data_IF_077265717437
#
_entry.id   IF_077265717437
#
_cell.length_a   1.000
_cell.length_b   1.000
_cell.length_c   1.000
_cell.angle_alpha   90.00
_cell.angle_beta   90.00
_cell.angle_gamma   90.00
#
_symmetry.space_group_name_H-M   'P 1'
#
loop_
_entity.id
_entity.type
_entity.pdbx_description
1 polymer ?
#
# COMPACT_ATOMS: atom_id res chain seq x y z
N UNK A 1 12.95 -4.90 -16.04
CA UNK A 1 12.74 -3.52 -16.54
C UNK A 1 11.28 -3.62 -15.26
N UNK A 2 10.99 -2.77 -13.95
CA UNK A 2 9.96 -3.09 -13.18
C UNK A 2 8.82 -2.62 -14.10
N UNK A 3 7.64 -3.49 -14.06
CA UNK A 3 6.66 -3.57 -14.86
C UNK A 3 5.53 -2.92 -13.54
N UNK A 4 5.56 -1.61 -13.74
CA UNK A 4 4.94 -0.82 -12.85
C UNK A 4 3.19 -0.59 -13.20
N UNK A 5 2.79 -0.81 -14.47
CA UNK A 5 1.11 -0.89 -14.42
C UNK A 5 0.74 -2.49 -14.09
N UNK A 6 1.64 -3.69 -14.49
CA UNK A 6 0.82 -4.69 -13.12
C UNK A 6 1.44 -4.13 -12.22
N UNK A 7 1.87 -3.90 -11.77
CA UNK A 7 1.93 -3.83 -10.50
C UNK A 7 0.82 -3.07 -9.48
N UNK A 8 0.77 -1.90 -10.14
CA UNK A 8 -0.45 -1.25 -9.63
C UNK A 8 -1.91 -2.19 -10.06
N UNK A 9 -2.18 -2.71 -11.35
CA UNK A 9 -3.54 -3.49 -11.59
C UNK A 9 -3.69 -4.69 -10.54
N UNK A 10 -2.64 -5.77 -10.22
CA UNK A 10 -2.38 -6.71 -9.70
C UNK A 10 -2.01 -6.44 -8.25
N UNK A 11 -1.57 -5.70 -7.63
CA UNK A 11 -0.72 -5.58 -6.16
C UNK A 11 -0.39 -6.24 -5.69
N UNK A 12 -0.76 -7.35 -4.67
CA UNK A 12 -0.53 -8.76 -4.39
C UNK A 12 -0.25 -9.85 -5.02
N UNK A 13 -0.89 -9.71 -5.95
CA UNK A 13 -1.05 -11.10 -7.49
C UNK A 13 0.40 -10.99 -8.21
N UNK A 14 0.96 -9.53 -7.94
CA UNK A 14 2.29 -8.98 -8.87
C UNK A 14 3.56 -9.68 -8.10
N UNK A 15 3.43 -9.25 -6.81
CA UNK A 15 4.44 -9.98 -5.48
C UNK A 15 4.75 -11.53 -5.90
N UNK A 16 3.74 -11.88 -5.72
CA UNK A 16 3.65 -13.56 -6.14
C UNK A 16 3.95 -14.14 -7.07
N UNK A 17 4.19 -13.44 -8.76
CA UNK A 17 3.61 -13.81 -9.51
C UNK A 17 5.84 -13.46 -10.16
N UNK A 18 6.31 -12.02 -9.52
CA UNK A 18 7.88 -11.87 -9.49
C UNK A 18 8.57 -12.96 -7.86
N UNK A 19 7.88 -13.79 -7.53
CA UNK A 19 8.63 -14.52 -6.33
C UNK A 19 9.14 -13.42 -4.92
N UNK A 20 8.21 -12.13 -5.01
CA UNK A 20 8.83 -11.08 -3.31
C UNK A 20 7.65 -12.14 -2.63
N UNK A 21 6.54 -12.56 -2.76
CA UNK A 21 6.05 -13.36 -1.49
C UNK A 21 5.47 -14.42 -1.43
N UNK A 22 5.08 -14.92 -0.86
CA UNK A 22 4.00 -16.52 -0.07
C UNK A 22 2.37 -16.30 -0.72
N UNK A 23 1.79 -17.40 -1.07
CA UNK A 23 0.87 -17.87 -1.72
C UNK A 23 -0.34 -16.89 -0.46
N UNK A 24 0.10 -17.83 0.41
CA UNK A 24 -0.70 -17.46 2.18
C UNK A 24 -0.24 -15.96 2.25
N UNK A 25 0.39 -15.32 2.01
CA UNK A 25 0.38 -13.44 2.52
C UNK A 25 -0.98 -12.87 1.97
N UNK A 26 -1.13 -13.17 0.90
CA UNK A 26 -2.28 -12.63 0.32
C UNK A 26 -3.61 -12.89 0.90
N UNK A 27 -3.69 -14.19 1.50
CA UNK A 27 -5.29 -14.02 2.48
C UNK A 27 -5.03 -13.32 3.79
N UNK A 28 -3.63 -12.88 4.36
CA UNK A 28 -3.24 -12.53 5.67
C UNK A 28 -3.51 -10.74 5.02
N UNK A 29 -3.84 -10.04 3.98
CA UNK A 29 -3.82 -8.41 3.41
C UNK A 29 -5.33 -8.28 3.52
N UNK A 30 -5.61 -6.90 3.73
CA UNK A 30 -7.04 -6.23 3.27
C UNK A 30 -7.39 -6.48 1.82
N UNK A 31 -8.20 -6.76 1.72
CA UNK A 31 -8.52 -6.47 0.18
C UNK A 31 -7.43 -7.96 -0.75
N UNK A 32 -6.97 -8.88 0.30
CA UNK A 32 -5.89 -9.38 -0.70
C UNK A 32 -5.15 -8.94 -1.41
N UNK A 33 -4.58 -7.53 -0.68
CA UNK A 33 -3.56 -6.85 -1.01
C UNK A 33 -4.24 -6.46 -2.60
N UNK A 34 -5.11 -6.50 -3.08
CA UNK A 34 -5.36 -5.93 -4.64
C UNK A 34 -7.12 -5.88 -4.67
N UNK A 35 -7.18 -4.42 -4.92
CA UNK A 35 -8.44 -3.52 -5.47
C UNK A 35 -8.80 -3.72 -6.78
N UNK A 36 -9.74 -4.67 -7.32
CA UNK A 36 -10.41 -4.87 -8.56
C UNK A 36 -10.76 -3.81 -9.76
N UNK A 37 -10.73 -2.85 -9.27
CA UNK A 37 -10.94 -1.57 -9.52
C UNK A 37 -9.63 -0.87 -10.05
N UNK A 38 -9.14 -1.12 -9.81
CA UNK A 38 -8.04 -0.31 -10.04
C UNK A 38 -7.18 -0.26 -11.62
N UNK A 39 -7.25 0.97 -12.14
CA UNK A 39 -7.20 0.95 -13.67
C UNK A 39 -5.77 2.62 -13.61
N UNK A 40 -4.72 1.66 -14.14
CA UNK A 40 -3.56 2.20 -14.51
C UNK A 40 -3.32 3.37 -15.60
N UNK A 41 -4.63 3.26 -16.29
CA UNK A 41 -4.57 3.98 -17.05
C UNK A 41 -4.86 5.74 -16.54
N UNK A 42 -5.64 5.71 -15.29
CA UNK A 42 -5.93 6.20 -14.80
C UNK A 42 -5.08 7.34 -13.86
N UNK A 43 -3.71 7.10 -14.05
CA UNK A 43 -2.63 7.51 -13.27
C UNK A 43 -1.49 7.96 -14.30
N UNK A 44 -1.24 9.02 -14.12
CA UNK A 44 -0.85 10.51 -14.87
C UNK A 44 0.66 10.18 -15.31
N UNK A 45 1.14 10.04 -16.07
CA UNK A 45 2.76 9.86 -16.62
C UNK A 45 3.58 10.61 -15.40
N UNK A 46 3.50 11.35 -14.67
CA UNK A 46 3.78 12.18 -14.05
C UNK A 46 4.00 11.53 -12.48
N UNK A 47 3.01 10.60 -11.63
CA UNK A 47 2.90 9.79 -10.68
C UNK A 47 3.58 8.68 -10.98
N UNK A 48 3.20 8.30 -11.90
CA UNK A 48 4.25 6.70 -12.31
C UNK A 48 5.67 7.80 -12.46
N UNK A 49 6.10 8.35 -13.25
CA UNK A 49 7.70 8.83 -12.74
C UNK A 49 8.11 9.32 -11.14
N UNK A 50 7.31 9.41 -10.61
CA UNK A 50 7.89 9.58 -9.34
C UNK A 50 7.53 8.39 -8.88
N UNK A 51 6.77 7.84 -8.51
CA UNK A 51 6.83 6.56 -8.05
C UNK A 51 7.74 5.49 -8.17
N UNK A 52 8.08 5.04 -9.51
CA UNK A 52 8.34 4.22 -10.12
C UNK A 52 10.16 3.70 -9.49
N UNK A 53 10.65 4.89 -9.11
CA UNK A 53 12.57 4.86 -8.45
C UNK A 53 12.03 4.74 -6.86
N UNK A 54 10.67 4.88 -6.65
CA UNK A 54 10.97 4.45 -4.94
C UNK A 54 9.99 3.26 -4.58
N UNK A 55 9.72 2.39 -5.32
CA UNK A 55 8.81 1.44 -5.18
C UNK A 55 10.02 0.47 -4.43
N UNK A 56 9.65 -0.59 -3.41
CA UNK A 56 10.24 -0.80 -2.39
C UNK A 56 11.20 0.07 -1.09
N UNK A 57 10.93 1.22 -1.11
CA UNK A 57 11.43 1.72 -0.02
C UNK A 57 10.22 2.17 1.03
N UNK A 58 10.97 2.38 2.26
CA UNK A 58 10.05 3.21 3.45
C UNK A 58 9.82 4.44 3.38
N UNK A 59 10.71 5.44 2.61
CA UNK A 59 10.38 6.78 2.87
C UNK A 59 10.73 7.58 3.88
N UNK A 60 10.00 8.76 4.10
CA UNK A 60 10.41 9.57 5.20
C UNK A 60 8.92 9.67 5.82
N UNK A 61 9.10 11.07 6.95
CA UNK A 61 7.99 10.81 7.78
C UNK A 61 7.72 10.28 8.93
N UNK A 62 6.67 9.46 9.50
CA UNK A 62 6.01 8.28 9.90
C UNK A 62 6.01 7.49 9.74
N UNK A 63 7.20 7.44 8.60
CA UNK A 63 6.96 5.54 7.52
C UNK A 63 8.80 4.78 8.30
N UNK A 64 8.37 3.40 9.05
CA UNK A 64 9.50 2.62 9.58
C UNK A 64 9.10 1.22 9.21
N UNK A 65 10.39 0.70 9.38
CA UNK A 65 10.81 -0.76 9.79
C UNK A 65 11.33 -1.11 11.11
N UNK A 66 10.02 -1.78 11.93
CA UNK A 66 10.30 -1.68 13.38
C UNK A 66 10.81 -3.11 14.17
N UNK A 67 11.33 -3.92 14.83
CA UNK A 67 11.77 -4.86 14.90
C UNK A 67 11.32 -5.03 16.83
N UNK A 68 9.85 -5.47 16.78
CA UNK A 68 9.23 -5.54 18.13
C UNK A 68 9.08 -6.76 18.73
N UNK A 69 8.92 -6.53 20.34
CA UNK A 69 8.47 -7.63 20.98
C UNK A 69 7.20 -8.14 21.62
N UNK A 70 6.28 -8.40 21.53
CA UNK A 70 5.18 -8.47 22.37
C UNK A 70 5.05 -8.62 23.66
N UNK A 71 4.81 -7.81 24.42
CA UNK A 71 5.30 -7.19 25.50
C UNK A 71 4.02 -8.04 26.58
N UNK A 72 2.55 -7.56 26.22
CA UNK A 72 1.76 -7.85 26.74
C UNK A 72 0.34 -7.98 25.79
N UNK A 73 -0.16 -9.37 26.49
CA UNK A 73 -1.50 -9.91 25.57
C UNK A 73 -2.46 -9.49 26.95
N UNK A 74 -3.33 -8.81 26.19
CA UNK A 74 -4.80 -8.35 26.63
C UNK A 74 -5.83 -8.78 26.63
N UNK A 75 -6.06 -9.91 25.26
CA UNK A 75 -7.10 -11.15 24.76
C UNK A 75 -6.50 -12.38 24.35
N UNK A 76 -6.67 -13.37 25.61
CA UNK A 76 -5.51 -14.46 24.58
C UNK A 76 -5.93 -15.65 23.81
N UNK A 77 -7.66 -15.45 23.77
CA UNK A 77 -8.42 -15.98 22.55
C UNK A 77 -7.95 -15.29 21.13
N UNK A 78 -8.02 -13.94 21.59
CA UNK A 78 -7.87 -13.21 19.68
C UNK A 78 -6.19 -12.93 19.37
N UNK A 79 -5.54 -12.99 20.39
CA UNK A 79 -3.90 -13.17 20.60
C UNK A 79 -3.28 -14.45 19.85
N UNK A 80 -4.27 -16.07 20.42
CA UNK A 80 -3.92 -17.16 19.81
C UNK A 80 -4.21 -17.02 17.94
N UNK A 81 -5.58 -16.42 17.57
CA UNK A 81 -5.78 -16.65 16.50
C UNK A 81 -5.29 -15.53 15.44
N UNK A 82 -4.66 -14.96 16.19
CA UNK A 82 -3.46 -14.26 15.01
C UNK A 82 -1.72 -14.45 15.51
N UNK A 83 -1.89 -15.71 16.35
CA UNK A 83 -0.55 -16.09 16.04
C UNK A 83 0.68 -15.30 16.85
N UNK A 84 -0.06 -14.36 17.80
CA UNK A 84 0.80 -13.58 18.75
C UNK A 84 0.85 -14.24 20.33
N UNK A 85 2.06 -14.42 20.57
CA UNK A 85 2.18 -14.86 22.31
C UNK A 85 3.58 -13.60 22.55
N UNK A 86 3.55 -13.80 24.37
CA UNK A 86 3.58 -12.71 24.74
C UNK A 86 5.62 -13.26 24.71
N UNK A 87 6.36 -12.08 24.44
CA UNK A 87 7.86 -12.38 24.45
C UNK A 87 8.56 -12.75 22.76
N UNK A 88 7.08 -12.82 21.98
CA UNK A 88 7.06 -13.36 20.43
C UNK A 88 7.88 -11.75 19.98
N UNK A 89 8.99 -11.93 18.95
CA UNK A 89 9.70 -11.11 18.09
C UNK A 89 8.67 -10.57 16.82
N UNK A 90 7.82 -9.77 16.52
CA UNK A 90 7.37 -8.81 15.48
C UNK A 90 8.22 -8.45 14.26
N UNK A 91 8.01 -7.99 13.20
CA UNK A 91 8.55 -6.90 12.50
C UNK A 91 7.04 -6.47 12.08
N UNK A 92 7.28 -4.92 11.93
CA UNK A 92 5.90 -3.80 11.92
C UNK A 92 6.49 -3.14 11.07
N UNK A 93 5.99 -2.89 9.77
CA UNK A 93 6.13 -2.53 8.58
C UNK A 93 5.33 -1.17 8.32
N UNK A 94 5.55 -0.02 8.76
CA UNK A 94 5.06 1.24 8.26
C UNK A 94 5.15 2.47 7.24
N UNK A 95 4.34 1.71 5.79
CA UNK A 95 4.53 2.38 4.44
C UNK A 95 3.61 2.78 3.82
N UNK A 96 4.06 3.60 2.61
CA UNK A 96 2.56 3.45 2.08
C UNK A 96 2.79 3.87 0.43
N UNK A 97 2.00 4.29 -0.18
CA UNK A 97 1.97 4.28 -2.07
C UNK A 97 3.31 5.40 -2.61
N UNK A 98 4.30 5.93 -1.39
CA UNK A 98 5.16 6.59 -1.63
C UNK A 98 4.70 8.33 -2.16
N UNK A 99 5.45 8.38 -3.50
CA UNK A 99 5.67 10.20 -4.39
C UNK A 99 4.07 9.61 -5.16
N UNK A 100 3.67 8.40 -5.48
CA UNK A 100 3.12 7.91 -6.62
C UNK A 100 1.76 8.31 -6.20
N UNK A 101 1.10 8.14 -4.63
CA UNK A 101 -0.66 8.19 -4.37
C UNK A 101 -0.62 9.48 -3.94
N UNK A 102 0.59 10.09 -3.50
CA UNK A 102 0.02 11.25 -3.66
C UNK A 102 0.67 12.65 -4.64
N UNK A 103 0.79 12.06 -5.76
CA UNK A 103 0.81 13.01 -7.11
C UNK A 103 -0.68 12.16 -7.43
N UNK A 104 -1.14 11.42 -7.13
CA UNK A 104 -2.28 10.95 -8.21
C UNK A 104 -3.41 11.89 -6.90
N UNK A 105 -3.45 11.85 -5.50
CA UNK A 105 -4.36 12.65 -4.68
C UNK A 105 -4.21 14.23 -5.66
N UNK A 106 -3.01 15.05 -5.67
CA UNK A 106 -3.02 16.26 -6.27
C UNK A 106 -3.67 16.41 -6.91
N UNK A 107 -3.25 15.19 -8.76
CA UNK A 107 -3.88 15.70 -9.87
C UNK A 107 -5.41 15.14 -10.01
N UNK A 108 -6.24 14.34 -9.10
CA UNK A 108 -7.34 14.10 -8.63
C UNK A 108 -8.00 15.70 -8.15
N UNK A 109 -7.92 16.27 -7.03
CA UNK A 109 -8.21 17.49 -6.47
C UNK A 109 -7.74 18.66 -7.60
N UNK A 110 -6.85 19.19 -8.58
CA UNK A 110 -7.07 19.84 -9.25
C UNK A 110 -7.79 19.56 -10.54
N UNK A 111 -8.54 18.38 -10.61
CA UNK A 111 -9.34 18.08 -11.47
C UNK A 111 -10.81 18.20 -10.74
N UNK A 112 -11.01 18.17 -9.90
CA UNK A 112 -11.83 18.39 -9.61
C UNK A 112 -12.53 19.47 -9.12
N UNK A 113 -11.71 20.57 -8.36
CA UNK A 113 -11.53 22.13 -8.57
C UNK A 113 -12.03 22.76 -9.76
N UNK A 114 -11.49 22.29 -11.38
CA UNK A 114 -11.89 22.70 -12.46
C UNK A 114 -13.41 22.06 -12.57
N UNK A 115 -14.36 21.10 -12.23
CA UNK A 115 -15.37 20.40 -11.86
C UNK A 115 -16.04 21.21 -11.33
N UNK A 116 -15.91 21.48 -10.28
CA UNK A 116 -16.77 22.11 -9.10
C UNK A 116 -16.84 23.94 -9.57
N UNK A 117 -15.76 24.62 -10.17
CA UNK A 117 -16.16 25.65 -10.71
C UNK A 117 -16.80 25.78 -11.89
N UNK A 118 -16.95 24.63 -12.98
CA UNK A 118 -17.88 24.63 -13.96
C UNK A 118 -19.05 25.01 -13.83
N UNK A 119 -19.58 23.78 -12.76
CA UNK A 119 -20.67 23.22 -12.35
C UNK A 119 -21.65 24.28 -10.97
N UNK A 120 -20.73 25.12 -10.54
CA UNK A 120 -21.13 25.96 -9.78
C UNK A 120 -21.26 25.84 -8.30
N UNK A 121 -21.01 24.12 -7.72
CA UNK A 121 -20.94 23.72 -6.57
C UNK A 121 -19.77 24.08 -6.06
N UNK A 122 -20.49 24.64 -4.84
CA UNK A 122 -18.87 25.12 -3.97
C UNK A 122 -18.73 23.72 -2.63
#
# INVERSE_FOLDING_TARGET
>A
MWDLEAALELGGDWLLQKGYAWPEDKEHCEENGRMLTADPSKVSIRAKKRGLPQMGTLGAGNHYCEVQVVDEVYDEFAADKMGLEKGQVCVMIHSGSRGLGHQVATDALVTMEGCMQRNNTR
#
